data_IF_201112832518
#
_entry.id   IF_201112832518
#
_cell.length_a   1.000
_cell.length_b   1.000
_cell.length_c   1.000
_cell.angle_alpha   90.00
_cell.angle_beta   90.00
_cell.angle_gamma   90.00
#
_symmetry.space_group_name_H-M   'P 1'
#
loop_
_entity.id
_entity.type
_entity.pdbx_description
1 polymer ?
#
# COMPACT_ATOMS: atom_id res chain seq x y z
N UNK A 1 -51.01 10.68 37.25
CA UNK A 1 -50.97 9.70 36.65
C UNK A 1 -49.67 9.87 35.26
N UNK A 2 -48.44 9.78 35.94
CA UNK A 2 -47.69 10.21 34.80
C UNK A 2 -46.69 8.95 34.29
N UNK A 3 -46.77 8.57 33.29
CA UNK A 3 -45.89 7.26 32.87
C UNK A 3 -44.73 7.43 32.46
N UNK A 4 -43.42 7.80 33.08
CA UNK A 4 -42.16 8.09 32.81
C UNK A 4 -41.67 6.32 31.83
N UNK A 5 -40.92 7.28 30.55
CA UNK A 5 -40.40 6.52 29.49
C UNK A 5 -38.31 6.45 30.45
N UNK A 6 -38.33 4.95 30.58
CA UNK A 6 -37.30 4.63 30.42
C UNK A 6 -36.74 4.56 29.42
N UNK A 7 -36.09 5.53 28.53
CA UNK A 7 -34.39 5.38 27.73
C UNK A 7 -33.90 4.26 27.76
N UNK A 8 -33.96 3.16 27.49
CA UNK A 8 -33.11 2.41 27.27
C UNK A 8 -31.86 2.49 26.63
N UNK A 9 -30.84 2.76 27.27
CA UNK A 9 -29.60 2.79 26.06
C UNK A 9 -29.03 1.88 26.08
N UNK A 10 -29.09 1.49 24.85
CA UNK A 10 -28.19 0.16 24.28
C UNK A 10 -27.19 0.11 24.28
N UNK A 11 -26.29 -0.55 25.25
CA UNK A 11 -24.62 -0.72 25.18
C UNK A 11 -24.58 -1.30 23.93
N UNK A 12 -23.51 -0.49 22.83
CA UNK A 12 -23.33 -1.30 21.68
C UNK A 12 -21.97 -1.70 22.32
N UNK A 13 -22.04 -3.21 22.46
CA UNK A 13 -20.53 -3.89 22.74
C UNK A 13 -20.01 -3.76 21.75
N UNK A 14 -19.03 -3.46 21.37
CA UNK A 14 -18.32 -2.96 20.52
C UNK A 14 -17.41 -4.21 20.56
N UNK A 15 -17.45 -5.67 19.93
CA UNK A 15 -16.82 -6.56 19.71
C UNK A 15 -15.58 -6.25 18.92
N UNK A 16 -14.48 -6.15 19.76
CA UNK A 16 -13.08 -6.04 19.53
C UNK A 16 -12.84 -7.27 18.50
N UNK A 17 -12.93 -6.93 17.45
CA UNK A 17 -12.52 -7.56 16.21
C UNK A 17 -10.91 -7.97 17.01
N UNK A 18 -10.80 -9.49 16.90
CA UNK A 18 -9.68 -10.04 17.53
C UNK A 18 -8.21 -9.46 17.21
N UNK A 19 -8.44 -8.96 15.99
CA UNK A 19 -6.84 -8.24 15.44
C UNK A 19 -7.60 -6.97 14.52
N UNK A 20 -7.78 -6.00 15.29
CA UNK A 20 -8.16 -4.33 14.58
C UNK A 20 -6.47 -4.65 14.04
N UNK A 21 -6.65 -4.00 12.90
CA UNK A 21 -5.71 -3.31 11.84
C UNK A 21 -5.38 -2.12 12.49
N UNK A 22 -3.85 -1.88 13.05
CA UNK A 22 -2.70 -0.64 13.52
C UNK A 22 -1.61 -0.96 13.19
N UNK A 23 -1.66 0.51 13.37
CA UNK A 23 -0.19 1.32 13.38
C UNK A 23 0.09 2.33 13.96
N UNK A 24 0.93 2.40 14.92
CA UNK A 24 1.48 3.84 15.44
C UNK A 24 2.46 4.55 14.89
N UNK A 25 1.92 5.76 14.39
CA UNK A 25 3.02 6.32 14.29
C UNK A 25 3.60 7.41 15.69
N UNK A 26 4.69 7.85 15.38
CA UNK A 26 5.48 8.83 15.80
C UNK A 26 6.18 9.94 15.95
N UNK A 27 5.78 10.94 15.62
CA UNK A 27 6.72 12.33 15.50
C UNK A 27 8.06 12.50 15.44
N UNK A 28 8.25 12.15 16.37
CA UNK A 28 9.91 11.59 16.27
C UNK A 28 10.71 10.14 16.28
N UNK A 29 11.80 9.89 16.05
CA UNK A 29 12.95 8.98 15.83
C UNK A 29 12.64 8.00 17.33
N UNK A 30 13.30 6.65 17.31
CA UNK A 30 12.81 5.45 18.21
C UNK A 30 11.86 5.64 19.11
N UNK A 31 10.45 5.94 18.40
CA UNK A 31 9.13 5.94 18.98
C UNK A 31 9.16 7.14 20.08
N UNK A 32 9.82 8.29 19.87
CA UNK A 32 9.29 8.66 20.96
C UNK A 32 8.37 10.02 19.87
N UNK A 33 7.86 11.49 21.12
CA UNK A 33 6.55 12.35 21.06
C UNK A 33 5.47 11.75 21.12
N UNK A 34 4.87 12.93 20.33
CA UNK A 34 3.55 12.52 20.25
C UNK A 34 3.25 11.07 18.97
N UNK A 35 2.49 10.25 19.64
CA UNK A 35 1.81 9.77 18.88
C UNK A 35 0.57 9.00 18.29
N UNK A 36 0.07 8.97 17.52
CA UNK A 36 -1.11 8.43 16.59
C UNK A 36 -1.43 6.85 16.34
N UNK A 37 -2.69 6.55 16.62
CA UNK A 37 -2.82 4.79 16.40
C UNK A 37 -3.93 5.14 15.42
N UNK A 38 -3.42 4.29 14.04
CA UNK A 38 -4.26 4.40 12.78
C UNK A 38 -4.72 3.02 12.49
N UNK A 39 -6.04 2.98 12.33
CA UNK A 39 -6.27 1.76 12.03
C UNK A 39 -7.05 1.69 10.50
N UNK A 40 -7.02 3.01 9.62
CA UNK A 40 -7.09 1.91 8.48
C UNK A 40 -6.99 2.96 7.09
N UNK A 41 -7.31 3.30 6.00
CA UNK A 41 -6.90 4.72 5.17
C UNK A 41 -7.30 6.13 5.81
N UNK A 42 -6.24 6.55 5.65
CA UNK A 42 -5.84 8.01 6.31
C UNK A 42 -4.86 8.93 4.64
N UNK A 43 -6.30 9.57 4.03
CA UNK A 43 -5.10 10.66 2.95
C UNK A 43 -4.60 11.89 3.66
N UNK A 44 -4.58 11.83 4.52
CA UNK A 44 -3.70 12.82 5.25
C UNK A 44 -3.76 13.03 6.98
N UNK A 45 -1.87 12.93 7.17
CA UNK A 45 -1.62 13.07 8.59
C UNK A 45 -1.84 14.49 9.55
N UNK A 46 -2.03 15.51 8.50
CA UNK A 46 -1.64 16.51 8.84
C UNK A 46 -2.68 16.96 10.50
N UNK A 47 -3.57 16.89 10.66
CA UNK A 47 -5.00 16.52 11.41
C UNK A 47 -4.05 15.99 12.77
N UNK A 48 -3.45 15.29 12.92
CA UNK A 48 -2.89 14.20 13.79
C UNK A 48 -1.68 14.17 14.48
N UNK A 49 -0.95 14.38 13.66
CA UNK A 49 0.70 14.47 13.35
C UNK A 49 1.14 15.51 12.85
N UNK A 50 1.97 16.03 13.67
CA UNK A 50 2.99 17.45 12.52
C UNK A 50 3.90 16.77 11.63
N UNK A 51 4.73 15.52 12.30
CA UNK A 51 5.53 15.02 11.33
C UNK A 51 5.29 13.69 11.46
N UNK A 52 6.41 12.71 11.05
CA UNK A 52 6.35 11.36 11.35
C UNK A 52 8.14 10.84 11.22
N UNK A 53 8.56 10.43 12.48
CA UNK A 53 10.10 9.98 12.68
C UNK A 53 10.20 8.46 12.71
N UNK A 54 8.82 8.01 13.35
CA UNK A 54 9.09 6.37 13.25
C UNK A 54 7.83 5.60 13.14
N UNK A 55 7.21 4.73 13.16
CA UNK A 55 6.20 3.73 13.48
C UNK A 55 6.65 2.54 13.85
N UNK A 56 5.46 2.00 14.16
CA UNK A 56 4.79 0.91 14.34
C UNK A 56 4.01 -0.10 13.88
N UNK A 57 4.20 -0.97 12.99
CA UNK A 57 3.01 -1.78 11.95
C UNK A 57 2.54 -3.06 13.18
N UNK A 58 1.72 -2.83 14.14
CA UNK A 58 1.24 -4.06 14.67
C UNK A 58 0.79 -5.46 14.31
N UNK A 59 -0.10 -5.03 12.52
CA UNK A 59 -0.51 -5.99 12.26
C UNK A 59 -0.78 -5.99 10.72
N UNK A 60 -1.21 -6.48 9.71
CA UNK A 60 -1.21 -6.21 8.33
C UNK A 60 -0.07 -5.84 7.05
N UNK A 61 -0.06 -5.60 6.25
CA UNK A 61 0.46 -4.40 5.29
C UNK A 61 -0.31 -3.56 4.70
N UNK A 62 0.38 -2.80 4.78
CA UNK A 62 0.38 -0.97 4.30
C UNK A 62 1.35 -0.44 2.88
N UNK A 63 0.56 0.15 2.28
CA UNK A 63 1.52 1.46 1.80
C UNK A 63 1.52 2.53 2.41
N UNK A 64 2.32 3.38 3.00
CA UNK A 64 2.86 3.86 2.91
C UNK A 64 3.20 5.67 1.77
N UNK A 65 2.57 6.81 1.78
CA UNK A 65 2.60 7.66 0.85
C UNK A 65 3.41 9.05 2.07
N UNK A 66 4.88 9.26 1.09
CA UNK A 66 5.08 10.77 1.51
C UNK A 66 4.60 12.35 0.99
N UNK A 67 3.65 11.78 0.59
CA UNK A 67 2.54 13.22 0.36
C UNK A 67 1.22 13.17 0.50
N UNK A 68 0.39 14.01 0.98
CA UNK A 68 -1.33 13.43 0.94
C UNK A 68 -2.24 12.72 0.09
N UNK A 69 -3.18 12.46 0.13
CA UNK A 69 -4.18 11.60 -1.09
C UNK A 69 -3.21 10.82 -1.76
N UNK A 70 -2.19 10.11 -0.75
CA UNK A 70 -1.57 8.82 -1.50
C UNK A 70 -0.86 9.12 -2.89
N UNK A 71 -0.19 10.05 -3.15
CA UNK A 71 0.77 10.42 -3.66
C UNK A 71 2.12 10.56 -3.37
N UNK A 72 3.05 10.71 -4.65
CA UNK A 72 4.47 10.90 -4.00
C UNK A 72 5.06 9.35 -3.80
N UNK A 73 6.04 9.40 -3.33
CA UNK A 73 6.76 8.25 -2.91
C UNK A 73 5.77 7.00 -2.34
N UNK A 74 5.67 5.75 -3.10
CA UNK A 74 5.12 4.68 -2.31
C UNK A 74 5.93 3.74 -1.50
N UNK A 75 5.69 3.04 -0.55
CA UNK A 75 6.45 2.24 0.68
C UNK A 75 5.29 1.12 1.03
N UNK A 76 5.59 -0.01 0.76
CA UNK A 76 5.47 -1.26 1.68
C UNK A 76 5.86 -1.54 3.01
N UNK A 77 5.07 -1.86 3.44
CA UNK A 77 5.30 -2.04 4.93
C UNK A 77 4.52 -2.97 5.65
N UNK A 78 4.95 -3.85 6.21
CA UNK A 78 4.88 -5.47 6.92
C UNK A 78 4.70 -5.22 8.55
N UNK A 79 4.17 -5.86 9.28
CA UNK A 79 4.45 -5.78 10.68
C UNK A 79 6.07 -6.07 10.97
N UNK A 80 6.29 -4.88 11.78
CA UNK A 80 7.63 -4.71 12.00
C UNK A 80 7.55 -3.26 13.19
N UNK A 81 9.20 -2.98 13.71
CA UNK A 81 9.73 -1.68 14.32
C UNK A 81 10.01 -0.92 13.28
N UNK A 82 10.04 0.30 13.03
CA UNK A 82 11.01 1.42 12.01
C UNK A 82 11.21 2.42 12.71
N UNK A 83 12.52 2.28 13.76
CA UNK A 83 12.64 3.25 14.72
C UNK A 83 13.10 4.30 13.84
N UNK A 84 13.69 4.71 12.80
CA UNK A 84 14.56 5.11 11.83
C UNK A 84 14.47 5.07 10.55
N UNK A 85 12.90 5.33 9.85
CA UNK A 85 12.92 4.68 8.36
C UNK A 85 13.61 6.00 7.57
N UNK A 86 13.67 7.16 8.10
CA UNK A 86 14.19 8.04 6.64
C UNK A 86 15.75 7.43 6.82
N UNK A 87 16.70 7.07 8.07
CA UNK A 87 17.98 6.99 7.86
C UNK A 87 18.28 5.62 7.43
N UNK A 88 17.33 4.90 7.18
CA UNK A 88 17.37 3.39 7.21
C UNK A 88 17.08 3.29 5.62
N UNK A 89 15.93 3.97 4.84
CA UNK A 89 16.18 3.98 3.75
C UNK A 89 16.89 5.22 2.68
N UNK A 90 17.25 6.29 3.24
CA UNK A 90 17.76 7.12 2.82
C UNK A 90 16.15 7.86 2.22
N UNK A 91 15.42 8.21 2.98
CA UNK A 91 14.00 9.08 3.04
C UNK A 91 14.37 10.59 2.97
N UNK A 92 13.47 11.41 2.49
CA UNK A 92 13.77 12.41 2.38
C UNK A 92 12.61 13.34 3.33
N UNK A 93 11.28 12.68 3.08
CA UNK A 93 9.99 13.21 3.84
C UNK A 93 9.50 12.22 4.30
N UNK A 94 8.46 12.76 5.09
CA UNK A 94 8.11 12.08 6.41
C UNK A 94 6.46 11.57 5.58
N UNK A 95 6.44 10.60 6.07
CA UNK A 95 4.77 10.02 5.85
C UNK A 95 3.64 10.47 6.24
N UNK A 96 2.91 10.93 4.66
CA UNK A 96 2.35 12.05 4.69
C UNK A 96 0.62 11.56 4.91
N UNK A 97 0.40 10.01 4.43
CA UNK A 97 -0.91 9.15 3.95
C UNK A 97 -0.32 7.78 4.25
N UNK A 98 -1.57 7.10 4.03
CA UNK A 98 -1.44 5.43 4.38
C UNK A 98 -2.68 4.84 4.06
N UNK A 99 -2.45 3.62 3.23
CA UNK A 99 -3.54 3.02 2.59
C UNK A 99 -3.11 1.33 3.42
N UNK A 100 -4.18 0.65 3.73
CA UNK A 100 -4.21 -0.56 4.31
C UNK A 100 -4.04 -1.71 2.90
N UNK A 101 -3.46 -2.27 2.87
CA UNK A 101 -3.82 -3.48 1.62
C UNK A 101 -4.35 -4.70 2.38
N UNK A 102 -5.85 -4.85 1.63
CA UNK A 102 -6.23 -6.41 2.24
C UNK A 102 -5.83 -7.26 2.06
N UNK A 103 -5.82 -8.53 3.22
CA UNK A 103 -5.30 -9.90 3.00
C UNK A 103 -6.16 -10.46 1.56
N UNK A 104 -5.70 -11.14 1.12
CA UNK A 104 -5.96 -11.90 -0.20
C UNK A 104 -5.42 -12.70 0.14
N UNK A 105 -6.89 -14.07 -0.26
CA UNK A 105 -6.42 -15.73 -0.13
C UNK A 105 -7.16 -16.17 -1.18
N UNK A 106 -6.23 -16.58 -2.06
CA UNK A 106 -6.94 -17.17 -3.43
C UNK A 106 -5.71 -17.13 -4.58
N UNK A 107 -5.96 -17.28 -6.04
CA UNK A 107 -5.25 -16.93 -7.00
C UNK A 107 -4.81 -15.41 -7.32
N UNK A 108 -3.60 -15.25 -7.25
CA UNK A 108 -3.09 -14.34 -8.06
C UNK A 108 -3.42 -13.82 -9.56
N UNK A 109 -3.66 -13.20 -10.40
CA UNK A 109 -3.87 -12.76 -11.48
C UNK A 109 -3.66 -11.43 -11.88
N UNK A 110 -3.04 -11.44 -13.25
CA UNK A 110 -2.57 -10.23 -13.72
C UNK A 110 -2.09 -10.05 -15.08
N UNK A 111 -2.79 -9.32 -15.96
CA UNK A 111 -2.21 -9.33 -17.53
C UNK A 111 -1.45 -7.87 -17.71
N UNK A 112 -0.49 -7.91 -17.86
CA UNK A 112 0.92 -7.13 -18.24
C UNK A 112 0.50 -6.85 -20.02
N UNK A 113 0.66 -5.41 -20.27
CA UNK A 113 1.04 -4.95 -21.69
C UNK A 113 2.02 -3.92 -21.91
N UNK A 114 2.54 -4.56 -22.82
CA UNK A 114 3.64 -3.63 -23.80
C UNK A 114 3.30 -2.26 -23.84
N UNK A 115 2.27 -1.74 -24.21
CA UNK A 115 2.01 -0.21 -24.47
C UNK A 115 0.39 0.48 -23.83
N UNK A 116 0.22 1.68 -23.78
CA UNK A 116 -0.48 2.03 -23.12
C UNK A 116 -2.05 1.32 -23.52
N UNK A 117 -3.34 1.40 -22.87
CA UNK A 117 -4.29 0.99 -23.60
C UNK A 117 -5.03 -0.29 -23.64
N UNK A 118 -4.08 -1.27 -23.21
CA UNK A 118 -3.64 -2.40 -23.24
C UNK A 118 -3.41 -3.31 -24.89
N UNK A 119 -2.43 -2.03 -25.46
CA UNK A 119 -1.99 -2.39 -26.72
C UNK A 119 -0.46 -3.11 -26.49
N UNK A 120 -0.31 -3.70 -27.50
CA UNK A 120 0.91 -4.44 -27.68
C UNK A 120 0.93 -5.77 -27.41
N UNK A 121 2.30 -6.40 -26.79
CA UNK A 121 2.40 -7.45 -26.76
C UNK A 121 1.35 -7.69 -25.36
N UNK A 122 0.79 -9.16 -24.63
CA UNK A 122 0.42 -9.24 -23.23
C UNK A 122 0.80 -10.29 -23.05
N UNK A 123 0.93 -10.08 -21.93
CA UNK A 123 1.34 -11.80 -21.33
C UNK A 123 0.28 -11.94 -19.76
N UNK A 124 0.23 -12.89 -19.85
CA UNK A 124 -0.98 -13.43 -18.19
C UNK A 124 -0.19 -13.59 -17.18
N UNK A 125 0.39 -13.31 -15.23
CA UNK A 125 1.30 -13.88 -14.93
C UNK A 125 0.20 -13.96 -13.51
N UNK A 126 0.42 -15.25 -12.94
CA UNK A 126 -0.28 -15.74 -11.86
C UNK A 126 1.42 -15.88 -11.10
N UNK A 127 2.30 -15.55 -10.96
CA UNK A 127 3.58 -15.54 -10.48
C UNK A 127 4.50 -14.56 -10.05
N UNK A 128 5.20 -14.16 -8.93
CA UNK A 128 6.51 -13.09 -9.33
C UNK A 128 6.85 -13.36 -10.82
N UNK A 129 7.24 -12.42 -11.02
CA UNK A 129 8.20 -12.28 -12.34
C UNK A 129 9.28 -11.21 -11.58
N UNK A 130 10.59 -11.29 -11.55
CA UNK A 130 12.01 -10.56 -11.31
C UNK A 130 12.49 -10.02 -12.30
N UNK A 131 12.37 -10.37 -13.62
CA UNK A 131 12.45 -9.77 -14.41
C UNK A 131 11.62 -9.98 -16.37
N UNK A 132 10.79 -8.97 -16.58
CA UNK A 132 9.85 -9.07 -17.41
C UNK A 132 9.99 -9.09 -19.08
N UNK A 133 11.45 -8.83 -19.20
CA UNK A 133 12.67 -8.84 -20.52
C UNK A 133 12.99 -10.01 -20.19
N UNK A 134 13.30 -11.27 -19.49
CA UNK A 134 13.97 -12.03 -19.39
C UNK A 134 13.05 -13.35 -19.70
N UNK A 135 11.80 -13.27 -19.29
CA UNK A 135 10.32 -14.21 -18.73
C UNK A 135 9.83 -14.07 -20.27
N UNK A 136 9.28 -12.64 -20.72
CA UNK A 136 8.80 -12.25 -21.60
C UNK A 136 8.68 -11.78 -23.06
N UNK A 137 10.56 -11.61 -23.31
CA UNK A 137 11.14 -10.12 -23.85
C UNK A 137 10.69 -9.15 -24.32
N UNK A 138 10.02 -8.73 -22.76
CA UNK A 138 9.57 -7.20 -23.14
C UNK A 138 10.17 -6.31 -22.19
N UNK A 139 10.09 -5.14 -23.11
CA UNK A 139 11.32 -4.31 -21.96
C UNK A 139 10.71 -3.17 -21.32
N UNK A 140 9.60 -3.29 -21.03
CA UNK A 140 8.11 -2.63 -19.85
C UNK A 140 7.06 -2.90 -20.32
N UNK A 141 6.64 -2.32 -18.83
CA UNK A 141 5.11 -2.55 -19.07
C UNK A 141 4.33 -1.25 -19.09
N UNK A 142 3.50 -0.81 -19.99
CA UNK A 142 2.96 0.54 -19.54
C UNK A 142 1.34 0.63 -19.57
N UNK A 143 0.83 -0.65 -20.00
CA UNK A 143 -0.58 -0.55 -18.78
C UNK A 143 -1.07 -2.22 -18.41
N UNK A 144 -1.90 -2.33 -17.14
CA UNK A 144 -2.12 -3.91 -17.07
C UNK A 144 -3.38 -3.59 -16.27
N UNK A 145 -4.02 -5.14 -16.30
CA UNK A 145 -5.59 -5.17 -15.66
C UNK A 145 -4.89 -6.41 -14.98
N UNK A 146 -5.11 -5.49 -13.03
CA UNK A 146 -4.92 -6.93 -11.95
C UNK A 146 -6.29 -7.39 -11.85
N UNK A 147 -6.45 -8.58 -12.14
CA UNK A 147 -7.53 -9.87 -12.12
C UNK A 147 -8.12 -9.77 -10.75
N UNK A 148 -6.84 -10.39 -10.11
CA UNK A 148 -7.19 -11.38 -8.98
C UNK A 148 -5.67 -10.92 -8.05
N UNK A 149 -6.04 -10.61 -7.02
CA UNK A 149 -4.76 -10.34 -5.85
C UNK A 149 -4.37 -8.51 -5.71
N UNK A 150 -3.34 -8.33 -4.98
CA UNK A 150 -2.71 -7.42 -4.90
C UNK A 150 -1.12 -7.28 -5.03
N UNK A 151 -0.86 -6.52 -5.83
CA UNK A 151 0.89 -6.40 -6.54
C UNK A 151 1.36 -5.31 -5.99
N UNK A 152 2.76 -5.72 -6.11
CA UNK A 152 3.53 -4.47 -6.49
C UNK A 152 4.55 -4.47 -7.74
N UNK A 153 4.77 -3.62 -8.67
CA UNK A 153 5.15 -3.16 -9.79
C UNK A 153 6.73 -2.14 -9.20
N UNK A 154 7.36 -2.74 -9.59
CA UNK A 154 8.99 -1.30 -9.51
C UNK A 154 9.46 -1.61 -11.30
N UNK A 155 10.65 -0.43 -11.06
CA UNK A 155 10.63 0.58 -12.52
C UNK A 155 11.65 -0.78 -12.77
N UNK A 156 12.54 -1.19 -12.27
CA UNK A 156 13.70 -2.16 -12.46
C UNK A 156 13.50 -3.48 -12.21
N UNK A 157 14.32 -4.65 -13.14
CA UNK A 157 14.22 -6.16 -12.73
C UNK A 157 15.06 -5.95 -11.17
N UNK A 158 14.49 -7.26 -10.88
CA UNK A 158 14.74 -8.17 -9.59
C UNK A 158 14.37 -7.01 -8.39
N UNK A 159 13.00 -7.02 -8.30
CA UNK A 159 12.49 -5.75 -7.59
C UNK A 159 13.10 -4.43 -6.75
N UNK A 160 13.80 -3.74 -7.68
CA UNK A 160 14.60 -2.86 -7.42
C UNK A 160 13.97 -1.77 -8.11
N UNK A 161 14.45 -0.22 -7.19
CA UNK A 161 13.89 0.94 -7.99
C UNK A 161 12.74 1.60 -7.11
N UNK A 162 11.99 2.39 -7.21
CA UNK A 162 10.79 2.61 -6.75
C UNK A 162 9.77 1.69 -6.70
N UNK A 163 8.72 1.69 -5.97
CA UNK A 163 7.85 0.37 -5.95
C UNK A 163 6.30 1.01 -5.88
N UNK A 164 5.40 0.42 -6.72
CA UNK A 164 4.26 0.80 -7.02
C UNK A 164 2.70 0.03 -6.49
N UNK A 165 2.06 -0.05 -5.58
CA UNK A 165 0.98 -0.13 -5.58
C UNK A 165 -0.44 -0.65 -6.48
N UNK A 166 -0.45 -1.98 -6.63
CA UNK A 166 -1.66 -2.20 -7.44
C UNK A 166 -2.77 -3.29 -7.02
N UNK A 167 -3.91 -2.73 -6.33
CA UNK A 167 -4.99 -3.43 -5.75
C UNK A 167 -5.61 -4.04 -7.79
N UNK A 168 -6.96 -4.99 -7.03
CA UNK A 168 -7.90 -5.16 -8.71
C UNK A 168 -8.13 -3.92 -9.48
N UNK A 169 -8.14 -3.95 -10.49
CA UNK A 169 -8.66 -3.08 -11.60
C UNK A 169 -7.85 -2.59 -13.06
N UNK A 170 -8.20 -1.81 -13.64
CA UNK A 170 -7.79 -1.50 -15.15
C UNK A 170 -6.75 -0.28 -14.90
N UNK A 171 -5.05 -0.28 -15.13
CA UNK A 171 -4.57 0.69 -15.25
C UNK A 171 -4.03 0.99 -17.03
N UNK A 172 -5.09 2.04 -17.57
CA UNK A 172 -4.52 2.34 -18.99
C UNK A 172 -3.49 2.67 -19.57
N UNK A 173 -3.00 3.85 -18.56
CA UNK A 173 -1.64 4.87 -18.35
C UNK A 173 -0.94 4.90 -17.34
N UNK A 174 -0.06 5.02 -17.31
CA UNK A 174 0.69 5.26 -16.36
C UNK A 174 0.97 6.93 -16.55
N UNK A 175 0.67 7.88 -17.36
CA UNK A 175 0.25 9.28 -17.22
C UNK A 175 -0.61 9.43 -16.91
N UNK A 176 -1.56 9.14 -16.72
CA UNK A 176 -3.11 9.19 -16.08
C UNK A 176 -3.08 9.13 -14.44
N UNK A 177 -2.31 8.33 -14.03
CA UNK A 177 -1.65 7.86 -12.72
C UNK A 177 -0.76 8.97 -12.37
N UNK A 178 -0.55 9.85 -12.90
CA UNK A 178 0.46 11.23 -12.38
C UNK A 178 2.05 10.51 -12.49
N UNK A 179 2.21 9.42 -13.65
CA UNK A 179 3.71 9.02 -13.52
C UNK A 179 3.60 8.80 -15.35
N UNK A 180 3.60 9.93 -15.88
CA UNK A 180 4.19 9.87 -17.23
C UNK A 180 5.67 9.40 -17.82
N UNK A 181 6.41 8.76 -16.90
CA UNK A 181 7.87 8.78 -17.20
C UNK A 181 7.76 7.15 -16.89
N UNK A 182 6.68 6.45 -16.08
CA UNK A 182 7.07 5.33 -15.64
C UNK A 182 7.06 4.29 -16.32
N UNK A 183 8.17 3.42 -16.22
CA UNK A 183 8.30 1.69 -16.89
C UNK A 183 8.60 0.83 -15.30
N UNK A 184 7.09 -0.43 -15.63
CA UNK A 184 7.54 -1.49 -14.74
C UNK A 184 8.44 -2.35 -15.59
N UNK A 185 9.14 -3.34 -14.76
CA UNK A 185 10.31 -4.50 -15.51
C UNK A 185 10.22 -5.56 -14.30
N UNK A 186 9.65 -5.55 -13.13
CA UNK A 186 9.45 -6.62 -12.28
C UNK A 186 8.19 -6.73 -11.31
N UNK A 187 7.45 -7.52 -11.42
CA UNK A 187 6.13 -7.60 -10.68
C UNK A 187 6.26 -8.86 -9.02
N UNK A 188 5.82 -8.36 -8.12
CA UNK A 188 5.53 -9.39 -7.09
C UNK A 188 3.92 -9.09 -6.41
N UNK A 189 3.31 -10.52 -5.70
CA UNK A 189 2.27 -10.71 -5.08
C UNK A 189 2.75 -10.19 -3.57
N UNK A 190 1.38 -9.66 -3.13
CA UNK A 190 1.47 -9.07 -1.95
C UNK A 190 0.91 -10.32 -1.35
N UNK A 191 1.61 -11.55 -0.74
CA UNK A 191 1.26 -12.41 -0.45
C UNK A 191 0.81 -12.58 1.05
N UNK A 192 -0.38 -13.47 1.68
CA UNK A 192 -0.77 -13.51 3.04
C UNK A 192 0.29 -14.16 3.87
N UNK A 193 1.32 -14.82 3.33
CA UNK A 193 2.53 -15.30 4.59
C UNK A 193 3.58 -13.71 4.85
N UNK A 194 3.03 -12.59 4.69
CA UNK A 194 3.50 -11.52 4.79
C UNK A 194 2.65 -10.50 5.97
N UNK A 195 1.69 -11.13 6.34
CA UNK A 195 0.71 -10.29 7.03
C UNK A 195 1.13 -10.73 8.95
#
# INVERSE_FOLDING_TARGET
MTQGFVTKVEHMVRHKLPFALQVTFYEERNFGGRSWDCNGDYADFSPYLSRCGSFRVHNGCWMMYDQPNYMGMQYFMRRGEYPDYMSMWGWHNSIRSCRFIPMHRGNYRMRIYERENFGGQMHEMMDDCDSIMDRYRMNHCQSCHVMDGHWLMYEQPQYRGRQYYFPPGEYRSWRNMGYPDMRFMSMRRIMDSWY
#
